data_IF_101518347847
#
_entry.id   IF_101518347847
#
_cell.length_a   1.000
_cell.length_b   1.000
_cell.length_c   1.000
_cell.angle_alpha   90.00
_cell.angle_beta   90.00
_cell.angle_gamma   90.00
#
_symmetry.space_group_name_H-M   'P 1'
#
loop_
_entity.id
_entity.type
_entity.pdbx_description
1 polymer ?
#
# COMPACT_ATOMS: atom_id res chain seq x y z
N UNK A 1 9.92 16.49 6.10
CA UNK A 1 8.50 17.02 5.79
C UNK A 1 8.20 17.42 4.34
N UNK A 2 7.07 17.43 3.58
CA UNK A 2 6.60 18.27 1.98
C UNK A 2 5.64 18.89 2.76
N UNK A 3 5.70 20.18 1.98
CA UNK A 3 4.45 20.97 2.15
C UNK A 3 4.04 21.42 0.20
N UNK A 4 4.67 20.65 -0.58
CA UNK A 4 4.31 20.40 -2.00
C UNK A 4 3.39 19.41 -1.75
N UNK A 5 2.43 19.03 -3.10
CA UNK A 5 1.23 18.22 -3.53
C UNK A 5 2.79 16.97 -3.73
N UNK A 6 1.94 15.88 -3.24
CA UNK A 6 3.23 14.32 -3.69
C UNK A 6 2.95 14.40 -5.02
N UNK A 7 4.18 13.97 -5.71
CA UNK A 7 4.51 13.98 -6.84
C UNK A 7 4.59 12.05 -7.10
N UNK A 8 3.18 12.00 -7.47
CA UNK A 8 3.16 10.35 -8.25
C UNK A 8 2.29 10.46 -9.61
N UNK A 9 1.96 9.34 -10.47
CA UNK A 9 1.49 9.41 -11.67
C UNK A 9 -0.24 9.43 -11.48
N UNK A 10 -0.40 8.52 -9.97
CA UNK A 10 -1.94 8.19 -10.48
C UNK A 10 -2.37 9.15 -8.78
N UNK A 11 -3.31 9.93 -9.30
CA UNK A 11 -4.09 10.49 -7.92
C UNK A 11 -5.56 10.01 -7.97
N UNK A 12 -6.21 9.82 -7.11
CA UNK A 12 -7.89 9.55 -7.06
C UNK A 12 -8.65 10.00 -5.84
N UNK A 13 -9.58 10.29 -5.48
CA UNK A 13 -10.30 11.31 -4.44
C UNK A 13 -11.55 9.80 -4.43
N UNK A 14 -11.67 8.96 -3.21
CA UNK A 14 -12.81 7.68 -3.19
C UNK A 14 -13.77 8.91 -2.05
N UNK A 15 -14.64 8.65 -2.16
CA UNK A 15 -16.28 8.95 -1.44
C UNK A 15 -16.38 7.81 -0.71
N UNK A 16 -15.88 7.51 0.80
CA UNK A 16 -16.39 6.14 0.90
C UNK A 16 -17.50 5.99 1.13
N UNK A 17 -18.19 5.67 0.93
CA UNK A 17 -19.84 4.26 0.73
C UNK A 17 -20.79 4.61 1.63
N UNK A 18 -21.83 5.85 1.90
CA UNK A 18 -22.46 5.95 2.94
C UNK A 18 -21.55 5.79 4.32
N UNK A 19 -21.15 7.27 4.69
CA UNK A 19 -21.37 7.66 5.82
C UNK A 19 -22.20 7.54 7.22
N UNK A 20 -22.58 6.06 7.04
CA UNK A 20 -23.04 5.82 8.21
C UNK A 20 -22.82 6.18 9.83
N UNK A 21 -23.18 7.07 10.21
CA UNK A 21 -22.84 7.56 11.45
C UNK A 21 -21.66 7.62 11.76
N UNK A 22 -20.85 9.24 11.86
CA UNK A 22 -19.98 9.41 13.01
C UNK A 22 -20.82 9.19 14.61
N UNK A 23 -20.27 8.51 14.99
CA UNK A 23 -20.41 8.20 16.32
C UNK A 23 -18.74 8.05 16.97
N UNK A 24 -17.66 8.36 16.44
CA UNK A 24 -16.15 8.43 17.04
C UNK A 24 -15.88 9.32 17.89
N UNK A 25 -16.07 8.97 19.22
CA UNK A 25 -15.27 9.17 20.50
C UNK A 25 -13.64 9.90 20.31
N UNK A 26 -13.53 11.59 19.97
CA UNK A 26 -12.30 11.32 20.17
C UNK A 26 -11.77 11.73 21.46
N UNK A 27 -10.90 10.81 21.71
CA UNK A 27 -9.86 10.28 22.76
C UNK A 27 -8.51 11.42 22.57
N UNK A 28 -8.75 11.82 22.99
CA UNK A 28 -7.56 13.38 23.63
C UNK A 28 -7.03 13.16 25.00
N UNK A 29 -5.54 12.85 25.33
CA UNK A 29 -4.86 13.91 25.91
C UNK A 29 -3.52 12.97 26.38
N UNK A 30 -2.46 14.08 26.54
CA UNK A 30 -1.03 13.78 27.34
C UNK A 30 0.25 12.20 26.83
N UNK A 31 0.93 12.17 26.08
CA UNK A 31 1.98 11.91 25.61
C UNK A 31 1.59 10.40 25.47
N UNK A 32 0.47 9.60 24.82
CA UNK A 32 0.37 8.51 24.56
C UNK A 32 0.51 7.69 23.08
N UNK A 33 1.64 7.35 22.29
CA UNK A 33 1.64 6.53 21.26
C UNK A 33 0.10 6.67 20.51
N UNK A 34 0.12 7.14 19.64
CA UNK A 34 -1.51 7.51 18.45
C UNK A 34 -0.55 6.95 17.65
N UNK A 35 -1.40 5.23 16.72
CA UNK A 35 -0.94 5.06 16.04
C UNK A 35 -1.78 6.15 14.50
N UNK A 36 -1.07 6.77 13.78
CA UNK A 36 -1.38 7.81 12.69
C UNK A 36 -1.37 7.25 11.24
N UNK A 37 -0.02 6.35 11.32
CA UNK A 37 -0.11 5.97 9.77
C UNK A 37 0.51 4.84 9.90
N UNK A 38 -0.02 3.61 9.09
CA UNK A 38 0.46 2.52 8.33
C UNK A 38 1.61 1.97 7.39
N UNK A 39 2.42 1.71 7.62
CA UNK A 39 2.97 0.74 6.33
C UNK A 39 3.17 -0.60 6.10
N UNK A 40 2.49 -1.05 4.75
CA UNK A 40 1.98 -2.65 4.86
C UNK A 40 2.99 -2.96 3.91
N UNK A 41 3.94 -3.81 3.57
CA UNK A 41 4.56 -4.36 3.14
C UNK A 41 3.86 -5.63 2.57
N UNK A 42 3.45 -6.21 1.57
CA UNK A 42 2.94 -7.30 1.10
C UNK A 42 3.66 -8.62 1.28
N UNK A 43 3.03 -9.59 1.22
CA UNK A 43 3.65 -10.81 0.94
C UNK A 43 3.21 -11.81 -0.01
N UNK A 44 3.40 -12.68 -0.55
CA UNK A 44 2.59 -13.77 -1.29
C UNK A 44 0.93 -14.67 -0.60
N UNK A 45 1.75 -14.73 1.02
CA UNK A 45 0.67 -15.41 1.70
C UNK A 45 -0.40 -14.11 2.03
N UNK A 46 -0.21 -12.94 1.88
CA UNK A 46 -1.63 -12.00 2.17
C UNK A 46 -2.37 -12.62 0.85
N UNK A 47 -2.05 -12.79 -0.36
CA UNK A 47 -2.88 -13.00 -1.65
C UNK A 47 -3.26 -14.53 -1.77
N UNK A 48 -2.53 -15.66 -1.54
CA UNK A 48 -2.80 -17.13 -1.45
C UNK A 48 -3.77 -17.58 -1.52
N UNK A 49 -4.81 -17.10 -0.53
CA UNK A 49 -6.28 -17.52 -0.64
C UNK A 49 -7.16 -16.32 -0.36
N UNK A 50 -8.74 -16.56 -0.68
CA UNK A 50 -9.35 -14.78 -0.70
C UNK A 50 -9.69 -14.86 0.76
N UNK A 51 -9.83 -15.65 1.83
CA UNK A 51 -9.81 -15.21 3.16
C UNK A 51 -8.52 -14.67 3.62
N UNK A 52 -7.76 -14.70 3.15
CA UNK A 52 -6.36 -13.65 3.47
C UNK A 52 -6.16 -12.62 2.63
N UNK A 53 -6.84 -12.35 1.59
CA UNK A 53 -6.62 -11.11 0.97
C UNK A 53 -8.22 -10.14 1.77
N UNK A 54 -9.47 -10.82 2.54
CA UNK A 54 -10.15 -10.38 2.66
C UNK A 54 -9.75 -9.92 3.99
N UNK A 55 -8.91 -10.52 4.79
CA UNK A 55 -8.47 -9.83 6.53
C UNK A 55 -7.97 -8.73 6.17
N UNK A 56 -6.57 -8.75 4.82
CA UNK A 56 -5.93 -7.42 4.96
C UNK A 56 -6.66 -6.77 4.11
N UNK A 57 -8.03 -6.35 3.76
CA UNK A 57 -8.76 -5.66 3.16
C UNK A 57 -9.44 -4.96 4.06
N UNK A 58 -9.79 -5.82 4.97
CA UNK A 58 -10.87 -5.18 5.98
C UNK A 58 -10.30 -4.87 7.28
N UNK A 59 -8.15 -5.16 7.39
CA UNK A 59 -7.73 -4.34 8.20
C UNK A 59 -7.58 -2.77 7.30
N UNK A 60 -6.89 -2.99 6.76
CA UNK A 60 -6.90 -1.60 5.82
C UNK A 60 -7.88 -0.24 5.77
N UNK A 61 -9.78 -0.79 5.49
CA UNK A 61 -10.84 -0.35 5.49
C UNK A 61 -10.45 0.09 6.89
N UNK A 62 -10.78 -0.78 8.05
CA UNK A 62 -11.05 -0.36 9.40
C UNK A 62 -9.80 0.64 9.88
N UNK A 63 -8.72 0.89 9.10
CA UNK A 63 -7.50 1.64 9.51
C UNK A 63 -8.32 3.05 8.92
N UNK A 64 -8.16 3.21 7.64
CA UNK A 64 -8.75 4.43 7.14
C UNK A 64 -9.64 5.19 8.03
N UNK A 65 -10.81 3.86 8.18
CA UNK A 65 -12.17 4.77 9.19
C UNK A 65 -11.80 5.46 10.35
N UNK A 66 -10.83 4.66 10.79
CA UNK A 66 -10.19 5.80 11.99
C UNK A 66 -9.43 6.49 12.22
N UNK A 67 -9.41 6.86 10.83
CA UNK A 67 -8.25 8.60 10.34
C UNK A 67 -6.88 7.46 10.21
N UNK A 68 -6.50 6.48 10.40
CA UNK A 68 -5.27 5.96 10.26
C UNK A 68 -5.28 6.00 8.44
N UNK A 69 -3.65 6.51 8.47
CA UNK A 69 -3.08 6.71 6.79
C UNK A 69 -2.34 5.35 6.48
N UNK A 70 -2.46 5.21 5.02
CA UNK A 70 -2.13 3.47 4.92
C UNK A 70 -0.82 4.28 3.27
N UNK A 71 0.53 3.64 3.59
CA UNK A 71 1.02 3.42 2.75
C UNK A 71 1.05 1.53 2.48
N UNK A 72 0.65 1.35 1.16
CA UNK A 72 0.37 0.09 0.73
C UNK A 72 1.99 0.01 -0.48
N UNK A 73 2.37 -0.99 0.06
CA UNK A 73 3.51 -1.79 -1.07
C UNK A 73 3.65 -3.17 -1.35
N UNK A 74 2.63 -3.15 -2.44
CA UNK A 74 2.71 -4.68 -3.45
C UNK A 74 3.83 -4.88 -4.37
N UNK A 75 4.61 -5.41 -3.96
CA UNK A 75 5.98 -5.77 -4.99
C UNK A 75 5.72 -7.31 -5.97
N UNK A 76 4.52 -7.95 -5.83
CA UNK A 76 4.07 -9.63 -6.01
C UNK A 76 3.24 -8.95 -7.17
N UNK A 77 3.10 -9.52 -8.29
CA UNK A 77 2.12 -9.59 -9.35
C UNK A 77 0.60 -10.36 -8.46
N UNK A 78 -0.46 -9.07 -9.32
CA UNK A 78 -1.76 -9.83 -9.09
C UNK A 78 -1.72 -11.38 -9.12
N UNK A 79 -2.73 -11.97 -7.79
CA UNK A 79 -3.03 -13.43 -8.25
C UNK A 79 -4.31 -14.03 -8.50
N UNK A 80 -4.94 -15.13 -8.30
CA UNK A 80 -6.41 -15.43 -8.23
C UNK A 80 -7.12 -14.87 -7.25
N UNK A 81 -6.73 -14.33 -6.75
CA UNK A 81 -7.61 -14.08 -5.46
C UNK A 81 -8.06 -12.35 -5.38
N UNK A 82 -6.46 -11.55 -6.31
CA UNK A 82 -6.57 -9.84 -6.28
C UNK A 82 -6.26 -9.65 -7.49
N UNK A 83 -7.63 -9.95 -8.91
CA UNK A 83 -6.93 -10.13 -10.16
C UNK A 83 -6.81 -8.83 -10.87
N UNK A 84 -7.09 -7.70 -9.89
CA UNK A 84 -6.79 -6.17 -10.13
C UNK A 84 -5.56 -5.93 -9.30
N UNK A 85 -4.83 -6.57 -8.63
CA UNK A 85 -4.28 -6.38 -7.54
C UNK A 85 -4.76 -5.76 -6.23
N UNK A 86 -4.27 -5.98 -4.87
CA UNK A 86 -4.82 -5.62 -3.61
C UNK A 86 -5.17 -4.38 -3.54
N UNK A 87 -4.33 -2.85 -4.36
CA UNK A 87 -5.17 -1.59 -4.69
C UNK A 87 -6.72 -1.83 -5.14
N UNK A 88 -6.62 -2.69 -6.24
CA UNK A 88 -7.92 -2.54 -7.15
C UNK A 88 -9.09 -3.35 -5.59
N UNK A 89 -8.60 -4.35 -5.25
CA UNK A 89 -9.81 -4.69 -3.79
C UNK A 89 -10.24 -3.96 -3.04
N UNK A 90 -8.99 -3.65 -2.82
CA UNK A 90 -9.24 -2.53 -1.55
C UNK A 90 -10.05 -0.99 -2.18
N UNK A 91 -9.68 -0.99 -3.59
CA UNK A 91 -11.10 0.62 -4.08
C UNK A 91 -12.07 0.14 -4.17
N UNK A 92 -12.03 -0.81 -4.63
CA UNK A 92 -13.66 -1.60 -4.84
C UNK A 92 -14.55 -1.44 -3.49
N UNK A 93 -13.90 -2.05 -2.24
CA UNK A 93 -14.68 -1.75 -1.05
C UNK A 93 -14.46 -0.56 -0.89
N UNK A 94 -13.82 0.59 -0.89
CA UNK A 94 -13.75 1.99 -0.26
C UNK A 94 -15.16 2.77 -1.22
N UNK A 95 -15.05 2.59 -2.63
CA UNK A 95 -15.99 3.63 -3.37
C UNK A 95 -17.48 2.51 -3.66
N UNK A 96 -17.48 1.34 -3.50
CA UNK A 96 -18.81 0.58 -4.03
C UNK A 96 -19.31 0.92 -5.61
N UNK A 97 -17.91 1.52 -6.31
CA UNK A 97 -18.05 1.74 -8.02
C UNK A 97 -18.44 0.12 -8.53
N UNK A 98 -19.12 0.57 -9.78
CA UNK A 98 -19.29 -0.48 -10.51
C UNK A 98 -18.11 -0.62 -11.81
N UNK A 99 -17.77 0.06 -11.59
CA UNK A 99 -16.09 0.43 -13.05
C UNK A 99 -15.17 -0.46 -11.84
N UNK A 100 -14.61 -1.17 -12.64
CA UNK A 100 -13.64 -1.84 -12.17
C UNK A 100 -12.32 -1.39 -12.62
N UNK A 101 -11.47 -1.39 -11.28
CA UNK A 101 -9.75 -1.00 -11.60
C UNK A 101 -8.89 -1.53 -12.60
N UNK A 102 -8.51 -0.34 -13.62
CA UNK A 102 -7.75 -1.05 -14.39
C UNK A 102 -6.31 -0.96 -13.84
N UNK A 103 -5.42 -2.03 -13.79
CA UNK A 103 -4.58 -2.52 -13.18
C UNK A 103 -3.80 -2.13 -15.23
N UNK A 104 -2.51 -1.41 -14.76
CA UNK A 104 -1.55 -1.91 -16.68
C UNK A 104 -0.35 -2.96 -16.16
N UNK A 105 -0.86 -3.77 -17.68
CA UNK A 105 -0.71 -5.00 -17.55
C UNK A 105 1.16 -5.13 -17.96
N UNK A 106 2.09 -3.94 -18.35
CA UNK A 106 3.42 -3.79 -17.93
C UNK A 106 3.79 -3.62 -16.85
N UNK A 107 3.17 -2.76 -15.67
CA UNK A 107 3.58 -2.09 -15.14
C UNK A 107 2.55 -3.15 -13.59
N UNK A 108 2.55 -4.19 -13.01
CA UNK A 108 1.25 -4.70 -12.48
C UNK A 108 1.68 -5.25 -10.80
N UNK A 109 2.72 -3.84 -10.43
CA UNK A 109 3.22 -4.07 -9.09
C UNK A 109 2.60 -2.71 -8.81
N UNK A 110 1.73 -2.48 -7.66
CA UNK A 110 1.10 -1.35 -7.10
C UNK A 110 1.76 -0.77 -5.70
N UNK A 111 2.18 0.13 -5.73
CA UNK A 111 2.66 1.32 -4.61
C UNK A 111 1.04 2.41 -4.11
N UNK A 112 0.80 2.31 -2.94
CA UNK A 112 -0.57 2.98 -2.82
C UNK A 112 -0.28 4.29 -1.59
N UNK A 113 -0.70 5.57 -1.67
CA UNK A 113 -0.34 6.11 -0.49
C UNK A 113 -1.84 6.26 -0.23
N UNK A 114 -2.31 6.59 1.00
CA UNK A 114 -3.78 6.44 1.47
C UNK A 114 -4.06 7.62 2.55
N UNK A 115 -4.36 8.91 1.95
CA UNK A 115 -4.43 9.40 3.15
C UNK A 115 -6.40 9.64 3.45
N UNK A 116 -6.17 8.83 4.85
CA UNK A 116 -7.29 8.89 5.69
C UNK A 116 -8.18 10.33 5.72
N UNK A 117 -9.52 10.72 5.67
CA UNK A 117 -9.69 11.67 5.73
C UNK A 117 -11.18 11.59 5.67
N UNK A 118 -12.21 12.58 6.00
CA UNK A 118 -13.75 12.91 4.94
C UNK A 118 -13.84 12.38 3.51
N UNK A 119 -12.61 12.08 2.81
CA UNK A 119 -12.59 11.69 2.01
C UNK A 119 -11.39 11.06 1.58
N UNK A 120 -10.98 9.63 1.40
CA UNK A 120 -10.24 9.02 1.05
C UNK A 120 -8.64 9.60 0.00
N UNK A 121 -7.75 10.28 -0.04
CA UNK A 121 -7.14 10.10 -1.10
C UNK A 121 -6.13 9.44 -1.22
N UNK A 122 -5.91 8.90 -2.69
CA UNK A 122 -5.03 7.45 -2.65
C UNK A 122 -4.40 8.60 -3.84
N UNK A 123 -2.84 8.03 -3.56
CA UNK A 123 -1.42 8.38 -4.22
C UNK A 123 -1.47 7.02 -5.24
N UNK A 124 -0.95 6.71 -6.23
CA UNK A 124 -0.33 5.90 -6.96
C UNK A 124 0.66 5.51 -7.93
N UNK A 125 1.23 4.55 -7.87
CA UNK A 125 2.21 4.45 -8.36
C UNK A 125 2.63 2.98 -9.38
N UNK A 126 2.83 2.31 -10.39
CA UNK A 126 3.02 1.44 -10.89
C UNK A 126 4.21 1.14 -11.14
N UNK A 127 4.44 0.16 -10.98
CA UNK A 127 6.04 -0.66 -11.54
C UNK A 127 6.14 -1.80 -11.92
N UNK A 128 7.32 -1.80 -12.41
CA UNK A 128 7.00 -4.14 -13.24
C UNK A 128 8.44 -4.40 -12.06
N UNK A 129 8.80 -5.34 -12.48
CA UNK A 129 10.14 -5.89 -11.43
C UNK A 129 11.59 -6.12 -11.86
N UNK A 130 11.95 -5.33 -10.88
CA UNK A 130 13.67 -4.64 -11.26
C UNK A 130 13.30 -2.87 -12.09
N UNK A 131 12.04 -2.67 -11.52
CA UNK A 131 12.41 -0.94 -11.98
C UNK A 131 12.58 -0.43 -9.71
N UNK A 132 13.86 0.88 -10.29
CA UNK A 132 13.38 1.14 -8.83
C UNK A 132 12.45 1.79 -8.54
N UNK A 133 12.20 1.36 -6.63
CA UNK A 133 11.20 1.82 -5.78
C UNK A 133 11.30 3.20 -5.80
N UNK A 134 9.78 4.16 -6.45
CA UNK A 134 10.03 5.44 -6.13
C UNK A 134 9.68 5.47 -4.75
N UNK A 135 10.26 7.12 -4.52
CA UNK A 135 9.84 7.14 -3.29
C UNK A 135 8.05 7.66 -3.07
N UNK A 136 7.50 7.40 -2.18
CA UNK A 136 6.03 7.41 -1.93
C UNK A 136 5.51 8.02 -0.58
N UNK A 137 4.41 8.91 -0.65
CA UNK A 137 4.33 9.99 0.57
C UNK A 137 3.36 8.85 1.54
N UNK A 138 3.88 8.51 2.67
CA UNK A 138 3.29 8.39 4.31
C UNK A 138 2.57 9.88 4.60
N UNK A 139 1.12 9.46 4.67
CA UNK A 139 0.54 10.58 5.18
C UNK A 139 0.71 10.68 6.58
N UNK A 140 1.04 11.61 7.38
CA UNK A 140 0.50 12.00 9.32
C UNK A 140 -0.63 12.73 9.48
N UNK A 141 -0.95 13.46 8.82
CA UNK A 141 -2.23 14.17 8.23
C UNK A 141 -2.71 13.89 6.95
N UNK A 142 -4.19 14.76 6.64
CA UNK A 142 -4.50 14.80 5.53
C UNK A 142 -3.73 15.81 4.49
N UNK A 143 -3.13 16.40 4.89
CA UNK A 143 -2.17 17.69 4.39
C UNK A 143 -0.84 17.38 4.49
N UNK A 144 0.12 16.33 5.51
CA UNK A 144 1.12 16.59 5.95
C UNK A 144 1.97 15.01 5.64
N UNK A 145 3.03 14.78 5.03
CA UNK A 145 2.93 13.76 4.54
C UNK A 145 4.82 13.75 4.84
N UNK A 146 5.31 12.49 4.76
CA UNK A 146 7.04 12.26 4.42
C UNK A 146 6.92 11.43 3.41
N UNK A 147 7.85 11.38 2.67
CA UNK A 147 8.13 10.94 1.60
C UNK A 147 9.03 9.92 1.95
N UNK A 148 8.70 8.38 1.84
CA UNK A 148 9.35 7.27 2.30
C UNK A 148 10.17 6.72 0.60
N UNK A 149 11.94 7.19 1.25
CA UNK A 149 12.68 6.59 0.13
C UNK A 149 12.72 4.67 0.29
N UNK A 150 12.09 4.42 -0.23
CA UNK A 150 11.57 3.18 -0.66
C UNK A 150 13.00 1.95 -1.34
N UNK A 151 13.35 2.24 -2.04
CA UNK A 151 14.81 2.26 -2.76
C UNK A 151 15.90 2.26 -1.80
N UNK A 152 15.94 3.66 -1.30
CA UNK A 152 17.47 3.71 -0.37
C UNK A 152 17.64 3.00 0.81
N UNK A 153 16.59 2.70 1.18
CA UNK A 153 15.73 1.39 2.26
C UNK A 153 15.96 0.20 2.22
N UNK A 154 15.64 -0.03 0.94
CA UNK A 154 15.70 -1.50 0.53
C UNK A 154 17.60 -1.76 0.17
N UNK A 155 17.94 -0.91 -0.40
CA UNK A 155 19.25 -1.27 -0.73
C UNK A 155 20.63 -1.35 0.40
N UNK A 156 19.77 -0.37 1.76
CA UNK A 156 20.68 -0.55 3.13
C UNK A 156 20.30 -1.85 3.68
N UNK A 157 19.09 -2.10 3.60
CA UNK A 157 18.69 -3.71 4.21
C UNK A 157 19.42 -4.74 3.70
N UNK A 158 19.39 -4.84 2.00
CA UNK A 158 19.90 -5.80 1.19
C UNK A 158 21.65 -5.92 1.64
N UNK A 159 22.44 -4.52 1.67
CA UNK A 159 23.44 -4.26 1.59
C UNK A 159 24.19 -5.08 3.40
N UNK A 160 22.57 -4.87 4.22
CA UNK A 160 22.84 -5.63 5.66
C UNK A 160 23.15 -6.66 5.67
N UNK A 161 22.26 -7.36 4.51
CA UNK A 161 21.88 -8.98 4.58
C UNK A 161 23.03 -10.37 4.75
N UNK A 162 23.34 -10.96 5.34
CA UNK A 162 24.63 -12.19 5.24
C UNK A 162 25.12 -12.51 3.93
N UNK A 163 26.42 -12.51 3.36
CA UNK A 163 26.12 -12.82 1.92
C UNK A 163 25.74 -14.22 1.86
N UNK A 164 25.52 -15.14 2.96
CA UNK A 164 25.27 -16.72 2.49
C UNK A 164 23.55 -16.27 1.57
N UNK A 165 22.53 -15.22 2.41
CA UNK A 165 21.32 -14.95 1.81
C UNK A 165 21.29 -14.02 0.64
N UNK A 166 22.75 -13.37 0.60
CA UNK A 166 22.32 -13.09 -1.12
C UNK A 166 22.84 -13.73 -2.10
N UNK A 167 23.25 -14.80 -1.98
CA UNK A 167 23.88 -15.30 -3.10
C UNK A 167 22.59 -16.20 -3.40
N UNK A 168 21.62 -16.75 -2.45
CA UNK A 168 20.93 -17.59 -2.68
C UNK A 168 19.84 -16.12 -3.62
N UNK A 169 19.19 -15.04 -2.95
CA UNK A 169 18.93 -14.67 -3.73
C UNK A 169 19.19 -14.19 -5.43
N UNK A 170 20.73 -13.07 -5.51
CA UNK A 170 21.18 -13.40 -6.48
C UNK A 170 21.40 -14.64 -7.59
N UNK A 171 21.39 -15.83 -6.82
CA UNK A 171 21.19 -17.21 -7.87
C UNK A 171 19.85 -17.05 -8.70
N UNK A 172 20.20 -17.11 -9.84
CA UNK A 172 18.80 -17.01 -11.10
C UNK A 172 18.16 -18.52 -10.81
N UNK A 173 17.28 -18.79 -10.75
CA UNK A 173 15.91 -19.59 -10.27
C UNK A 173 15.58 -20.26 -12.12
N UNK A 174 16.51 -20.67 -12.08
CA UNK A 174 16.62 -21.44 -13.54
C UNK A 174 17.90 -22.51 -13.49
N UNK A 175 17.74 -23.94 -12.71
CA UNK A 175 18.19 -25.39 -13.05
C UNK A 175 17.01 -26.00 -13.22
N UNK A 176 15.93 -26.09 -14.10
CA UNK A 176 15.43 -27.10 -14.57
C UNK A 176 16.27 -28.16 -14.19
N UNK A 177 16.02 -29.11 -13.52
CA UNK A 177 16.87 -30.66 -13.67
C UNK A 177 16.12 -31.66 -14.56
N UNK A 178 17.05 -31.56 -15.59
CA UNK A 178 16.46 -32.57 -16.92
C UNK A 178 16.57 -34.41 -16.30
#
# INVERSE_FOLDING_TARGET
MAEAPPQVRGRRTVEPAALARRRTLAIRHVSGHRLVALIEILSPANKDRVEHVEEFIAKAVSALDIGVHLLLVDLFPPGPHDPHGMHGVLLDRLEQSDTAYELPADEPLTLAGYAAGPRVEVYIEHITVGAALPEMPLFLRPDRYVNVPLEPTYEAAYRGMPAFWRDVLEEPSGREKH
#
